data_IF_410657843351
#
_entry.id   IF_410657843351
#
_cell.length_a   1.000
_cell.length_b   1.000
_cell.length_c   1.000
_cell.angle_alpha   90.00
_cell.angle_beta   90.00
_cell.angle_gamma   90.00
#
_symmetry.space_group_name_H-M   'P 1'
#
loop_
_entity.id
_entity.type
_entity.pdbx_description
1 polymer ?
#
# COMPACT_ATOMS: atom_id res chain seq x y z
N UNK A 1 -9.71 -1.45 -9.80
CA UNK A 1 -9.52 -3.14 -9.88
C UNK A 1 -8.84 -3.07 -8.38
N UNK A 2 -8.90 -4.26 -7.85
CA UNK A 2 -8.38 -4.75 -6.32
C UNK A 2 -6.94 -4.94 -6.38
N UNK A 3 -5.83 -3.95 -5.64
CA UNK A 3 -4.53 -4.80 -6.22
C UNK A 3 -4.26 -5.08 -5.04
N UNK A 4 -2.65 -5.82 -5.03
CA UNK A 4 -1.86 -6.49 -3.79
C UNK A 4 -0.59 -5.97 -4.05
N UNK A 5 0.38 -5.29 -3.20
CA UNK A 5 1.74 -4.88 -3.47
C UNK A 5 2.43 -5.58 -2.63
N UNK A 6 3.21 -6.46 -2.74
CA UNK A 6 4.27 -6.49 -2.23
C UNK A 6 5.69 -5.38 -2.07
N UNK A 7 6.51 -5.46 -1.08
CA UNK A 7 7.50 -4.06 -1.13
C UNK A 7 6.73 -2.84 -1.13
N UNK A 8 5.23 -2.59 -1.07
CA UNK A 8 4.55 -0.95 -1.26
C UNK A 8 5.58 -0.31 -0.43
N UNK A 9 6.20 -0.29 0.31
CA UNK A 9 6.62 0.57 1.20
C UNK A 9 7.89 1.52 1.15
N UNK A 10 7.90 1.14 0.18
CA UNK A 10 9.67 1.90 -0.41
C UNK A 10 9.80 1.67 -2.04
N UNK A 11 10.83 2.37 -2.61
CA UNK A 11 11.42 2.60 -3.97
C UNK A 11 10.20 2.61 -4.81
N UNK A 12 10.61 1.33 -5.99
CA UNK A 12 8.99 1.68 -7.08
C UNK A 12 7.65 1.05 -6.38
N UNK A 13 7.54 -0.12 -5.27
CA UNK A 13 6.59 -0.20 -5.17
C UNK A 13 5.89 0.24 -4.67
N UNK A 14 6.40 1.83 -4.10
CA UNK A 14 5.96 2.74 -3.27
C UNK A 14 5.20 3.51 -4.35
N UNK A 15 5.77 3.77 -5.46
CA UNK A 15 5.56 4.80 -6.30
C UNK A 15 4.43 4.44 -7.04
N UNK A 16 4.43 2.90 -7.61
CA UNK A 16 3.13 2.22 -8.04
C UNK A 16 2.18 2.28 -6.92
N UNK A 17 2.30 1.98 -5.95
CA UNK A 17 0.59 1.81 -5.25
C UNK A 17 0.45 3.52 -4.73
N UNK A 18 1.01 4.27 -4.75
CA UNK A 18 0.90 6.01 -4.58
C UNK A 18 0.27 6.30 -6.28
N UNK A 19 0.25 5.88 -7.45
CA UNK A 19 -0.38 6.11 -8.44
C UNK A 19 -1.83 5.26 -8.42
N UNK A 20 -1.95 3.91 -8.24
CA UNK A 20 -2.98 3.33 -8.29
C UNK A 20 -3.66 3.50 -6.92
N UNK A 21 -3.42 4.37 -6.02
CA UNK A 21 -4.13 4.96 -5.07
C UNK A 21 -4.99 6.76 -5.20
N UNK A 22 -4.61 7.01 -6.02
CA UNK A 22 -4.62 8.73 -6.44
C UNK A 22 -5.47 8.47 -7.44
N UNK A 23 -5.49 7.07 -8.40
CA UNK A 23 -6.47 6.48 -9.52
C UNK A 23 -8.04 6.35 -8.46
N UNK A 24 -7.67 5.90 -7.56
CA UNK A 24 -8.73 5.65 -6.49
C UNK A 24 -8.98 3.75 -6.79
N UNK A 25 -8.21 3.06 -7.07
CA UNK A 25 -8.59 1.65 -6.68
C UNK A 25 -8.07 1.42 -5.50
N UNK A 26 -8.81 0.26 -5.08
CA UNK A 26 -8.29 -0.23 -3.85
C UNK A 26 -7.32 -1.19 -4.21
N UNK A 27 -6.16 -0.57 -2.89
CA UNK A 27 -5.03 -1.10 -2.71
C UNK A 27 -4.40 -1.63 -1.57
N UNK A 28 -3.73 -3.23 -1.33
CA UNK A 28 -3.76 -3.62 -0.51
C UNK A 28 -2.06 -3.76 -0.08
N UNK A 29 -1.17 -3.52 0.84
CA UNK A 29 0.13 -3.56 1.23
C UNK A 29 0.33 -4.75 1.97
N UNK A 30 1.42 -5.10 1.41
CA UNK A 30 2.35 -6.90 2.18
C UNK A 30 4.23 -6.19 1.87
N UNK A 31 4.32 -6.38 3.49
CA UNK A 31 5.54 -6.86 3.57
C UNK A 31 5.81 -6.75 4.82
N UNK A 32 7.24 -6.24 5.17
CA UNK A 32 7.47 -7.12 6.32
C UNK A 32 7.60 -6.24 7.70
N UNK A 33 7.78 -5.02 7.55
CA UNK A 33 7.85 -3.88 8.60
C UNK A 33 6.55 -3.32 8.67
N UNK A 34 5.59 -4.02 9.68
CA UNK A 34 4.14 -3.24 10.28
C UNK A 34 4.05 -1.58 10.09
N UNK A 35 5.36 -0.97 10.72
CA UNK A 35 5.61 0.57 11.19
C UNK A 35 5.70 0.81 9.57
N UNK A 36 6.29 0.80 9.01
CA UNK A 36 6.37 1.20 7.45
C UNK A 36 5.09 0.56 6.35
N UNK A 37 4.54 -0.27 6.97
CA UNK A 37 3.34 -0.58 6.05
C UNK A 37 2.23 0.24 6.39
N UNK A 38 1.99 0.44 8.11
CA UNK A 38 0.87 1.51 8.29
C UNK A 38 1.24 3.06 8.00
N UNK A 39 2.39 3.41 8.12
CA UNK A 39 2.64 4.93 7.46
C UNK A 39 2.62 4.70 5.99
N UNK A 40 2.71 3.28 5.66
CA UNK A 40 2.40 3.90 4.04
C UNK A 40 0.96 3.63 3.74
N UNK A 41 0.31 2.86 4.22
CA UNK A 41 -1.34 2.76 4.20
C UNK A 41 -1.91 4.08 4.23
N UNK A 42 -1.60 4.85 5.60
CA UNK A 42 -2.09 6.23 5.97
C UNK A 42 -1.71 6.77 4.93
N UNK A 43 -0.46 7.38 4.22
CA UNK A 43 -0.23 8.06 3.11
C UNK A 43 -1.25 7.88 1.86
N UNK A 44 -1.05 6.20 1.50
CA UNK A 44 -2.15 5.90 0.18
C UNK A 44 -3.64 6.01 0.45
N UNK A 45 -4.10 6.13 1.91
CA UNK A 45 -5.49 6.21 1.94
C UNK A 45 -5.87 8.07 2.23
N UNK A 46 -4.85 8.76 2.09
CA UNK A 46 -4.76 10.26 2.37
C UNK A 46 -5.02 10.86 0.79
N UNK A 47 -4.09 10.15 0.01
CA UNK A 47 -4.54 10.66 -1.62
C UNK A 47 -5.60 9.66 -2.32
N UNK A 48 -5.79 8.67 -2.08
CA UNK A 48 -7.16 8.27 -2.09
C UNK A 48 -8.29 9.12 -2.52
N UNK A 49 -9.39 9.70 -3.64
CA UNK A 49 -10.05 10.00 -4.00
C UNK A 49 -11.76 9.62 -3.22
N UNK A 50 -11.45 8.64 -2.96
CA UNK A 50 -12.31 8.32 -2.06
C UNK A 50 -12.31 8.17 -0.74
N UNK A 51 -11.31 8.37 -0.38
CA UNK A 51 -10.43 8.12 1.14
C UNK A 51 -10.85 6.82 1.85
N UNK A 52 -10.79 6.01 0.77
CA UNK A 52 -11.18 4.39 1.19
C UNK A 52 -9.63 4.07 2.03
N UNK A 53 -9.60 3.31 3.11
CA UNK A 53 -8.74 2.66 4.02
C UNK A 53 -7.53 1.77 3.25
N UNK A 54 -6.80 2.00 2.94
CA UNK A 54 -5.97 1.34 2.61
C UNK A 54 -5.50 -0.66 3.65
N UNK A 55 -6.02 -1.85 3.68
CA UNK A 55 -5.48 -2.12 3.93
C UNK A 55 -4.08 -2.68 4.09
N UNK A 56 -3.46 -3.60 5.18
CA UNK A 56 -1.99 -3.97 5.28
C UNK A 56 -2.13 -5.49 6.25
N UNK A 57 -0.84 -6.27 6.05
CA UNK A 57 -0.62 -7.12 6.72
C UNK A 57 1.27 -7.57 6.45
N UNK A 58 1.29 -8.04 7.73
CA UNK A 58 2.83 -8.58 7.71
C UNK A 58 2.92 -9.89 6.60
N UNK A 59 4.02 -9.72 5.84
CA UNK A 59 4.00 -11.10 4.65
C UNK A 59 5.65 -11.14 4.57
N UNK A 60 6.42 -12.33 4.99
CA UNK A 60 7.84 -12.29 4.06
C UNK A 60 7.42 -13.14 2.87
N UNK A 61 8.04 -12.95 1.95
CA UNK A 61 8.22 -14.22 1.16
C UNK A 61 9.42 -15.26 0.95
N UNK A 62 10.41 -15.00 1.73
CA UNK A 62 11.48 -16.37 1.80
C UNK A 62 10.89 -16.84 3.38
N UNK A 63 10.03 -16.68 3.74
CA UNK A 63 9.06 -17.68 4.37
C UNK A 63 8.08 -18.98 4.72
#
# INVERSE_FOLDING_TARGET
MKTVILGGTSGMGRAVAQQLAERGDPVFLLGRDTSELERSAADLSARNPKRETVGFAPCDLED
#
